data_IF_353488143872
#
_entry.id   IF_353488143872
#
_cell.length_a   1.000
_cell.length_b   1.000
_cell.length_c   1.000
_cell.angle_alpha   90.00
_cell.angle_beta   90.00
_cell.angle_gamma   90.00
#
_symmetry.space_group_name_H-M   'P 1'
#
loop_
_entity.id
_entity.type
_entity.pdbx_description
1 polymer ?
#
# COMPACT_ATOMS: atom_id res chain seq x y z
N UNK A 1 12.36 12.53 -10.18
CA UNK A 1 11.19 12.18 -9.25
C UNK A 1 10.51 11.11 -9.06
N UNK A 2 9.53 10.65 -9.65
CA UNK A 2 9.44 9.14 -9.77
C UNK A 2 9.78 7.91 -9.51
N UNK A 3 11.28 7.74 -9.92
CA UNK A 3 11.82 6.64 -9.65
C UNK A 3 12.40 6.85 -8.00
N UNK A 4 13.04 8.03 -7.78
CA UNK A 4 13.80 8.15 -6.73
C UNK A 4 12.43 7.53 -5.28
N UNK A 5 11.47 8.12 -5.54
CA UNK A 5 10.43 7.76 -4.67
C UNK A 5 10.06 6.11 -4.90
N UNK A 6 10.18 5.51 -5.80
CA UNK A 6 10.04 3.78 -5.78
C UNK A 6 11.82 3.30 -5.71
N UNK A 7 12.56 3.97 -5.53
CA UNK A 7 13.85 3.38 -4.52
C UNK A 7 13.52 3.65 -3.13
N UNK A 8 12.91 4.93 -2.81
CA UNK A 8 12.94 5.23 -1.17
C UNK A 8 11.84 4.06 -0.65
N UNK A 9 10.83 3.32 -1.26
CA UNK A 9 9.65 2.43 -0.41
C UNK A 9 10.19 1.08 -0.10
N UNK A 10 11.58 1.02 -0.55
CA UNK A 10 12.29 -0.25 -0.11
C UNK A 10 14.09 -0.07 0.20
N UNK A 11 14.55 0.91 0.18
CA UNK A 11 16.07 0.89 0.45
C UNK A 11 15.88 2.67 1.48
N UNK A 12 16.97 3.39 2.27
CA UNK A 12 17.42 3.76 3.20
C UNK A 12 17.70 5.07 1.84
N UNK A 13 16.88 6.42 1.99
CA UNK A 13 17.28 7.74 1.43
C UNK A 13 18.69 7.99 0.58
N UNK A 14 19.79 7.53 1.41
CA UNK A 14 21.34 7.31 1.62
C UNK A 14 21.67 6.32 0.46
N UNK A 15 20.82 5.73 0.44
CA UNK A 15 21.12 4.11 -0.50
C UNK A 15 20.44 4.87 -1.83
N UNK A 16 18.84 5.33 -1.82
CA UNK A 16 18.06 5.54 -2.98
C UNK A 16 19.21 6.84 -3.86
N UNK A 17 19.44 7.92 -3.32
CA UNK A 17 20.18 8.59 -3.53
C UNK A 17 21.41 8.30 -4.14
N UNK A 18 22.45 7.87 -4.02
CA UNK A 18 23.41 6.78 -4.10
C UNK A 18 23.27 6.28 -5.67
N UNK A 19 22.02 5.26 -5.29
CA UNK A 19 21.59 4.42 -6.33
C UNK A 19 20.88 4.82 -7.70
N UNK A 20 20.35 6.23 -7.97
CA UNK A 20 19.94 7.36 -8.66
C UNK A 20 20.90 7.61 -8.97
N UNK A 21 21.82 8.60 -8.48
CA UNK A 21 23.02 8.78 -9.33
C UNK A 21 23.68 8.14 -9.99
N UNK A 22 24.04 6.91 -9.75
CA UNK A 22 24.67 5.43 -10.63
C UNK A 22 23.39 5.76 -12.33
N UNK A 23 22.64 5.55 -12.02
CA UNK A 23 21.50 5.52 -13.16
C UNK A 23 21.10 6.77 -13.48
N UNK A 24 21.09 7.91 -13.30
CA UNK A 24 20.83 8.60 -13.93
C UNK A 24 21.93 10.10 -13.83
N UNK A 25 22.87 9.41 -13.70
CA UNK A 25 24.33 10.65 -13.80
C UNK A 25 23.97 12.04 -12.63
N UNK A 26 23.09 11.69 -12.04
CA UNK A 26 22.37 13.51 -11.53
C UNK A 26 22.49 13.19 -10.50
N UNK A 27 23.27 13.67 -9.33
CA UNK A 27 23.40 14.03 -7.63
C UNK A 27 21.95 14.26 -7.08
N UNK A 28 20.79 13.80 -6.36
CA UNK A 28 20.24 14.10 -5.50
C UNK A 28 20.24 14.23 -4.33
N UNK A 29 20.24 14.74 -3.21
CA UNK A 29 20.20 14.78 -2.17
C UNK A 29 19.42 13.98 -1.15
N UNK A 30 19.69 13.00 0.03
CA UNK A 30 18.42 12.46 0.53
C UNK A 30 17.43 13.16 0.88
N UNK A 31 17.59 14.51 1.32
CA UNK A 31 16.91 15.27 2.25
C UNK A 31 15.75 15.76 0.75
N UNK A 32 15.97 15.56 -0.43
CA UNK A 32 15.70 16.26 -2.04
C UNK A 32 14.16 14.55 -1.80
N UNK A 33 14.96 13.74 -1.48
CA UNK A 33 14.27 12.29 -1.93
C UNK A 33 12.85 11.85 -0.85
N UNK A 34 13.58 12.25 0.59
CA UNK A 34 12.68 12.89 1.33
C UNK A 34 11.13 13.67 1.08
N UNK A 35 11.47 14.70 0.64
CA UNK A 35 10.52 15.77 0.16
C UNK A 35 9.89 15.34 -0.89
N UNK A 36 10.70 14.63 -1.60
CA UNK A 36 9.47 14.24 -2.64
C UNK A 36 8.48 12.94 -2.31
N UNK A 37 8.62 11.90 -1.84
CA UNK A 37 8.31 11.44 -0.78
C UNK A 37 7.15 11.48 0.08
N UNK A 38 7.11 12.83 0.92
CA UNK A 38 6.10 13.53 1.48
C UNK A 38 5.43 14.11 0.27
N UNK A 39 5.66 14.52 -0.37
CA UNK A 39 5.13 15.27 -2.06
C UNK A 39 3.61 14.60 -2.49
N UNK A 40 4.68 13.54 -2.68
CA UNK A 40 3.47 11.98 -3.10
C UNK A 40 3.21 11.63 -2.21
N UNK A 41 3.12 11.33 -1.05
CA UNK A 41 2.13 10.91 -0.21
C UNK A 41 1.27 11.71 0.06
N UNK A 42 1.71 13.18 0.40
CA UNK A 42 0.39 13.77 0.30
C UNK A 42 -0.74 14.14 -0.74
N UNK A 43 0.03 13.98 -2.37
CA UNK A 43 -1.06 13.67 -2.95
C UNK A 43 -1.76 12.48 -2.64
N UNK A 44 -0.99 11.75 -2.55
CA UNK A 44 -1.86 10.13 -2.19
C UNK A 44 -2.94 10.52 -1.74
N UNK A 45 -2.71 10.84 0.06
CA UNK A 45 -3.63 10.90 0.50
C UNK A 45 -4.69 11.57 0.23
N UNK A 46 -4.60 12.62 -0.07
CA UNK A 46 -5.51 13.79 -0.52
C UNK A 46 -6.47 13.20 -1.59
N UNK A 47 -5.76 12.24 -2.47
CA UNK A 47 -6.86 11.57 -3.60
C UNK A 47 -7.52 10.62 -2.28
N UNK A 48 -7.17 9.95 -1.71
CA UNK A 48 -7.68 8.56 -0.76
C UNK A 48 -9.12 9.69 0.01
N UNK A 49 -8.78 10.35 0.48
CA UNK A 49 -9.87 11.70 1.57
C UNK A 49 -10.44 12.12 0.25
N UNK A 50 -10.41 12.75 -0.81
CA UNK A 50 -11.46 13.08 -2.00
C UNK A 50 -12.30 11.52 -2.04
N UNK A 51 -11.99 10.52 -2.32
CA UNK A 51 -12.82 9.08 -2.67
C UNK A 51 -13.70 8.72 -1.61
N UNK A 52 -13.19 8.43 -0.53
CA UNK A 52 -13.75 8.19 0.76
C UNK A 52 -14.88 9.44 1.20
N UNK A 53 -14.87 10.64 0.69
CA UNK A 53 -15.97 11.71 0.80
C UNK A 53 -16.95 11.59 -0.02
N UNK A 54 -16.63 11.28 -1.10
CA UNK A 54 -17.64 10.59 -2.26
C UNK A 54 -18.09 9.58 -1.87
N UNK A 55 -17.58 8.41 -1.32
CA UNK A 55 -18.27 7.40 -0.80
C UNK A 55 -19.32 7.21 0.06
N UNK A 56 -18.26 8.01 0.96
CA UNK A 56 -19.76 8.14 2.13
C UNK A 56 -20.64 9.33 1.79
N UNK A 57 -20.50 10.06 0.57
CA UNK A 57 -22.21 10.97 0.51
C UNK A 57 -23.26 9.94 -0.87
N UNK A 58 -22.34 8.66 -0.51
CA UNK A 58 -23.21 7.00 -1.53
C UNK A 58 -22.56 7.38 -3.02
N UNK A 59 -21.56 8.60 -3.39
CA UNK A 59 -21.30 8.09 -4.61
C UNK A 59 -20.47 6.45 -4.72
N UNK A 60 -20.66 6.08 -5.93
CA UNK A 60 -19.66 4.69 -5.79
C UNK A 60 -18.74 5.05 -6.14
N UNK A 61 -17.54 4.82 -5.54
CA UNK A 61 -15.92 4.42 -5.90
C UNK A 61 -16.40 4.24 -7.50
N UNK A 62 -15.18 4.93 -8.40
CA UNK A 62 -15.58 4.28 -9.75
C UNK A 62 -15.10 3.07 -10.05
N UNK A 63 -15.57 1.77 -10.62
CA UNK A 63 -15.00 0.70 -11.15
C UNK A 63 -13.99 0.99 -12.04
N UNK A 64 -12.90 0.92 -11.61
CA UNK A 64 -11.57 0.64 -12.43
C UNK A 64 -12.26 -0.16 -14.01
N UNK A 65 -12.05 0.14 -14.86
CA UNK A 65 -12.01 -0.99 -16.24
C UNK A 65 -11.37 -2.21 -16.24
N UNK A 66 -11.83 -3.42 -16.16
CA UNK A 66 -11.34 -4.48 -16.38
C UNK A 66 -11.64 -5.37 -17.83
N UNK A 67 -10.82 -5.66 -18.22
CA UNK A 67 -11.10 -6.61 -19.62
C UNK A 67 -11.96 -7.97 -18.95
N UNK A 68 -13.24 -7.82 -19.60
CA UNK A 68 -13.90 -9.20 -19.64
C UNK A 68 -12.79 -10.74 -19.13
N UNK A 69 -11.86 -10.81 -19.83
CA UNK A 69 -10.72 -12.02 -20.07
C UNK A 69 -10.65 -11.96 -19.01
N UNK A 70 -9.91 -10.46 -18.12
CA UNK A 70 -9.15 -10.42 -16.93
C UNK A 70 -10.24 -10.62 -15.68
N UNK A 71 -11.41 -10.51 -16.14
CA UNK A 71 -12.35 -10.45 -14.67
C UNK A 71 -13.09 -12.28 -14.82
N UNK A 72 -12.54 -13.01 -15.59
CA UNK A 72 -13.36 -14.33 -15.49
C UNK A 72 -12.29 -14.84 -15.13
N UNK A 73 -10.71 -14.46 -15.18
CA UNK A 73 -9.72 -15.31 -14.04
C UNK A 73 -9.88 -15.75 -12.96
N UNK A 74 -9.17 -16.84 -12.14
CA UNK A 74 -9.49 -16.68 -10.99
C UNK A 74 -8.47 -15.37 -10.28
N UNK A 75 -9.57 -15.14 -8.84
CA UNK A 75 -8.72 -14.20 -8.03
C UNK A 75 -8.72 -14.41 -6.71
N UNK A 76 -6.86 -14.56 -6.50
CA UNK A 76 -6.64 -14.60 -5.61
C UNK A 76 -6.08 -14.06 -4.64
N UNK A 77 -6.18 -14.16 -3.07
CA UNK A 77 -6.65 -12.85 -2.03
C UNK A 77 -5.25 -13.57 -1.29
N UNK A 78 -4.47 -12.92 -0.44
CA UNK A 78 -3.55 -13.33 0.51
C UNK A 78 -4.16 -12.07 1.43
N UNK A 79 -3.99 -12.07 2.72
CA UNK A 79 -3.86 -11.30 3.93
C UNK A 79 -3.13 -11.68 5.25
N UNK A 80 -2.76 -10.08 5.63
CA UNK A 80 -1.55 -10.66 6.82
C UNK A 80 -1.89 -8.94 7.37
N UNK A 81 -1.58 -9.48 8.97
CA UNK A 81 -1.41 -7.88 10.40
C UNK A 81 0.86 -7.88 9.78
N UNK A 82 0.51 -6.71 9.94
CA UNK A 82 1.74 -6.51 10.14
C UNK A 82 1.81 -5.09 11.21
N UNK A 83 2.89 -5.28 12.39
CA UNK A 83 2.99 -4.34 13.08
C UNK A 83 3.69 -3.78 12.69
N UNK A 84 3.43 -1.59 12.29
CA UNK A 84 3.86 -0.76 11.96
C UNK A 84 4.31 0.03 13.12
N UNK A 85 5.50 0.42 13.15
CA UNK A 85 5.84 1.63 14.02
C UNK A 85 5.14 3.53 13.82
N UNK A 86 4.31 3.82 14.20
CA UNK A 86 3.83 5.47 14.41
C UNK A 86 4.89 6.14 15.37
N UNK A 87 5.04 7.03 14.79
CA UNK A 87 5.05 8.43 15.45
C UNK A 87 3.96 8.70 16.31
N UNK A 88 4.01 9.64 17.94
CA UNK A 88 2.56 9.58 18.85
C UNK A 88 2.47 11.03 18.25
N UNK A 89 3.61 12.09 17.80
CA UNK A 89 3.30 13.29 17.46
C UNK A 89 3.76 13.01 15.94
N UNK A 90 3.22 13.94 14.91
CA UNK A 90 3.39 14.20 13.72
C UNK A 90 4.52 14.98 13.32
N UNK A 91 5.44 14.63 12.25
CA UNK A 91 6.72 15.50 12.06
C UNK A 91 7.81 15.73 13.66
N UNK A 92 7.23 14.68 14.22
CA UNK A 92 8.50 15.29 15.75
C UNK A 92 9.19 14.06 16.17
N UNK A 93 10.61 13.48 16.14
CA UNK A 93 10.67 12.22 16.68
C UNK A 93 10.59 11.95 18.22
N UNK A 94 10.17 12.98 18.82
CA UNK A 94 9.92 12.93 20.35
C UNK A 94 8.74 11.94 20.53
N UNK A 95 8.87 10.86 21.61
CA UNK A 95 8.49 10.07 22.27
C UNK A 95 8.23 8.76 21.91
N UNK A 96 7.36 7.86 22.77
CA UNK A 96 7.98 6.40 22.48
C UNK A 96 7.00 5.72 21.22
N UNK A 97 7.47 5.21 20.36
CA UNK A 97 6.81 4.58 18.66
C UNK A 97 6.27 3.90 19.37
N UNK A 98 4.64 4.06 18.71
CA UNK A 98 3.37 3.36 18.85
C UNK A 98 3.02 2.28 17.92
N UNK A 99 3.57 1.35 18.23
CA UNK A 99 2.81 0.12 17.45
C UNK A 99 1.47 0.10 17.31
N UNK A 100 1.27 -0.11 16.08
CA UNK A 100 0.30 -0.14 14.97
C UNK A 100 0.12 -1.61 14.40
N UNK A 101 -1.23 -2.50 14.45
CA UNK A 101 -1.21 -3.23 13.57
C UNK A 101 -1.80 -2.72 12.12
N UNK A 102 -1.71 -3.07 11.12
CA UNK A 102 -1.96 -2.21 9.79
C UNK A 102 -2.04 -3.91 9.18
N UNK A 103 -3.83 -4.19 8.27
CA UNK A 103 -3.95 -5.25 7.80
C UNK A 103 -3.73 -5.16 6.27
N UNK A 104 -2.83 -5.88 5.80
CA UNK A 104 -2.73 -5.73 4.45
C UNK A 104 -2.85 -7.15 3.53
N UNK A 105 -3.69 -6.54 2.37
CA UNK A 105 -3.90 -7.83 1.55
C UNK A 105 -3.84 -7.38 0.35
N UNK A 106 -3.15 -8.23 -0.35
CA UNK A 106 -3.04 -8.81 -1.99
C UNK A 106 -3.94 -9.42 -2.38
N UNK A 107 -4.57 -8.21 -3.58
CA UNK A 107 -5.77 -9.11 -4.60
C UNK A 107 -4.97 -9.47 -6.10
N UNK A 108 -5.09 -10.61 -6.83
CA UNK A 108 -4.18 -10.81 -7.70
C UNK A 108 -5.09 -11.65 -8.50
N UNK A 109 -4.83 -11.18 -10.20
CA UNK A 109 -5.71 -12.15 -11.04
C UNK A 109 -4.24 -12.97 -11.67
N UNK A 110 -4.74 -14.49 -11.58
CA UNK A 110 -3.39 -15.03 -12.38
C UNK A 110 -3.80 -15.49 -13.44
N UNK A 111 -3.15 -15.67 -14.47
CA UNK A 111 -3.39 -16.24 -15.75
C UNK A 111 -2.13 -17.05 -16.08
N UNK A 112 -2.14 -17.87 -17.36
CA UNK A 112 -1.23 -18.22 -17.48
C UNK A 112 -0.04 -17.78 -18.81
N UNK A 113 0.86 -18.03 -19.51
CA UNK A 113 1.68 -18.15 -19.97
C UNK A 113 2.35 -19.43 -20.65
N UNK A 114 2.18 -19.71 -21.88
CA UNK A 114 3.48 -20.23 -22.57
C UNK A 114 4.61 -19.82 -22.54
N UNK A 115 5.46 -20.09 -22.38
CA UNK A 115 7.56 -20.61 -22.13
C UNK A 115 7.78 -21.10 -23.46
N UNK A 116 9.03 -20.64 -24.08
CA UNK A 116 9.40 -20.83 -25.41
C UNK A 116 9.79 -22.33 -25.25
N UNK A 117 9.72 -23.23 -23.82
CA UNK A 117 9.87 -24.73 -24.30
C UNK A 117 8.38 -25.18 -23.99
N UNK A 118 7.47 -24.49 -24.28
CA UNK A 118 5.72 -24.65 -24.70
C UNK A 118 4.95 -25.43 -23.06
N UNK A 119 6.01 -25.01 -22.41
CA UNK A 119 5.53 -25.22 -20.80
C UNK A 119 4.45 -24.35 -20.42
N UNK A 120 3.18 -24.31 -20.17
CA UNK A 120 2.51 -23.45 -19.34
C UNK A 120 2.68 -23.13 -18.07
N UNK A 121 2.94 -21.67 -17.49
CA UNK A 121 3.19 -21.53 -16.41
C UNK A 121 2.40 -20.56 -15.98
N UNK A 122 2.29 -20.14 -13.98
CA UNK A 122 1.33 -19.29 -14.19
C UNK A 122 1.90 -17.89 -14.36
N UNK A 123 0.95 -16.89 -14.96
CA UNK A 123 1.70 -15.45 -14.89
C UNK A 123 0.83 -14.45 -14.02
N UNK A 124 1.34 -13.43 -13.21
CA UNK A 124 0.15 -12.47 -12.64
C UNK A 124 0.42 -11.30 -13.11
N UNK A 125 -1.37 -11.55 -13.56
CA UNK A 125 -1.59 -10.68 -14.79
C UNK A 125 -2.10 -9.25 -14.25
N UNK A 126 -2.71 -9.03 -12.99
CA UNK A 126 -2.96 -8.16 -12.51
C UNK A 126 -2.58 -8.14 -10.48
N UNK A 127 -2.13 -7.14 -10.00
CA UNK A 127 -2.15 -7.32 -8.60
C UNK A 127 -2.94 -5.73 -8.12
N UNK A 128 -3.40 -5.96 -6.95
CA UNK A 128 -3.47 -4.79 -6.14
C UNK A 128 -3.08 -5.42 -4.53
N UNK A 129 -2.76 -4.07 -3.85
CA UNK A 129 -2.37 -3.83 -2.25
C UNK A 129 -3.35 -3.26 -1.86
N UNK A 130 -3.62 -3.63 -0.88
CA UNK A 130 -4.52 -2.95 0.29
C UNK A 130 -4.00 -2.63 1.57
N UNK A 131 -3.68 -1.94 2.39
CA UNK A 131 -3.50 -1.57 3.56
C UNK A 131 -4.52 -0.92 4.11
N UNK A 132 -5.23 -1.47 5.43
CA UNK A 132 -6.21 -0.68 6.34
C UNK A 132 -5.47 -0.86 8.03
N UNK A 133 -5.73 0.80 8.72
CA UNK A 133 -5.31 -0.04 10.01
C UNK A 133 -6.36 -0.16 10.54
N UNK A 134 -5.96 -1.70 11.33
CA UNK A 134 -5.98 -2.60 12.17
C UNK A 134 -7.29 -1.51 13.45
N UNK A 135 -8.03 -1.86 13.88
CA UNK A 135 -9.20 -1.47 14.62
C UNK A 135 -8.58 -2.50 16.01
N UNK A 136 -8.12 -1.78 17.02
CA UNK A 136 -8.05 -2.62 18.02
C UNK A 136 -6.73 -3.66 18.46
N UNK A 137 -5.53 -3.28 18.10
CA UNK A 137 -4.56 -4.07 19.23
C UNK A 137 -3.40 -3.31 19.83
N UNK A 138 -3.82 -3.05 20.92
CA UNK A 138 -2.83 -2.68 21.62
C UNK A 138 -1.54 -3.61 22.36
N UNK A 139 -0.22 -3.66 21.70
CA UNK A 139 0.33 -4.75 22.28
C UNK A 139 0.56 -4.87 23.82
N UNK A 140 0.48 -6.15 23.99
CA UNK A 140 -0.23 -6.62 25.74
C UNK A 140 -1.65 -6.16 26.35
N UNK A 141 -2.32 -7.16 25.78
CA UNK A 141 -3.39 -7.62 26.58
C UNK A 141 -3.86 -8.98 26.03
N UNK A 142 -3.89 -10.09 26.56
CA UNK A 142 -4.53 -11.46 26.13
C UNK A 142 -5.93 -10.96 25.71
N UNK A 143 -6.01 -11.37 24.27
CA UNK A 143 -7.35 -11.43 23.42
C UNK A 143 -7.68 -12.73 23.99
N UNK A 144 -8.63 -12.59 24.89
CA UNK A 144 -9.43 -13.59 25.51
C UNK A 144 -10.74 -13.79 24.95
N UNK A 145 -11.36 -14.36 24.31
CA UNK A 145 -13.07 -14.04 23.90
C UNK A 145 -13.72 -13.41 24.38
N UNK A 146 -14.14 -12.16 23.69
CA UNK A 146 -15.55 -11.92 24.02
C UNK A 146 -15.92 -11.37 22.66
N UNK A 147 -16.48 -11.93 21.55
CA UNK A 147 -17.72 -11.05 20.42
C UNK A 147 -19.24 -10.68 21.59
N UNK A 148 -18.95 -8.96 21.46
CA UNK A 148 -19.99 -8.38 21.63
C UNK A 148 -19.70 -6.71 20.51
N UNK A 149 -20.59 -6.84 19.96
CA UNK A 149 -20.63 -5.32 19.27
C UNK A 149 -20.08 -4.20 20.11
N UNK A 150 -19.24 -3.64 19.71
CA UNK A 150 -19.22 -2.54 19.19
C UNK A 150 -18.53 -2.15 18.07
N UNK A 151 -19.39 -1.26 17.10
CA UNK A 151 -18.79 -0.73 16.22
C UNK A 151 -18.37 0.36 15.97
N UNK A 152 -17.38 0.42 15.76
CA UNK A 152 -17.02 2.36 15.63
C UNK A 152 -17.28 2.87 14.22
N UNK A 153 -17.16 3.94 14.02
CA UNK A 153 -18.06 4.89 13.37
C UNK A 153 -17.31 5.20 11.92
N UNK A 154 -16.10 4.55 11.81
CA UNK A 154 -15.12 4.97 10.64
C UNK A 154 -14.27 3.66 10.13
N UNK A 155 -15.27 2.75 9.30
CA UNK A 155 -14.60 1.20 8.68
C UNK A 155 -13.53 1.84 7.66
N UNK A 156 -14.09 2.65 6.81
CA UNK A 156 -13.81 3.17 5.61
C UNK A 156 -11.95 3.74 5.29
N UNK A 157 -10.62 3.02 5.76
CA UNK A 157 -9.52 3.28 5.21
C UNK A 157 -9.20 2.17 4.50
N UNK A 158 -9.75 1.76 3.32
CA UNK A 158 -8.89 0.97 2.19
C UNK A 158 -8.38 1.58 1.59
N UNK A 159 -6.97 1.22 1.51
CA UNK A 159 -5.65 1.84 0.79
C UNK A 159 -5.74 1.11 -0.88
N UNK A 160 -6.45 1.65 -1.99
CA UNK A 160 -6.39 0.51 -3.07
C UNK A 160 -5.04 1.15 -4.08
N UNK A 161 -4.13 0.57 -4.03
CA UNK A 161 -2.83 0.71 -5.39
C UNK A 161 -2.50 -0.70 -6.07
N UNK A 162 -2.64 0.04 -7.11
CA UNK A 162 -2.12 -1.08 -8.45
C UNK A 162 -0.74 -0.87 -8.35
N UNK A 163 0.16 -1.55 -7.99
CA UNK A 163 1.10 -1.64 -8.58
C UNK A 163 1.72 -2.22 -9.79
N UNK A 164 2.32 -1.58 -10.81
CA UNK A 164 2.54 -1.71 -12.06
C UNK A 164 3.44 -3.24 -12.13
N UNK A 165 2.74 -4.02 -13.37
CA UNK A 165 3.53 -5.64 -13.40
C UNK A 165 4.39 -4.46 -14.43
N UNK A 166 6.07 -5.32 -13.57
CA UNK A 166 7.28 -5.44 -15.00
C UNK A 166 7.23 -6.65 -15.87
#
# INVERSE_FOLDING_TARGET
MRLGCLFSLFMPYELASWMLSQWSGLSVSSSSLWNWVQVMGNKAYQALETQLKAQASGDQAPCEAISELLSALPLAVAADGVMVPFRPTPKTPKGKIQWREVKVAILARLGTRVTRAKKSVPQLLRRRLVAVLGIGCQPHRRCRDNHKADQPPNLNRIIWRTLPLR
#
